data_IF_872907554268
#
_entry.id   IF_872907554268
#
_cell.length_a   1.000
_cell.length_b   1.000
_cell.length_c   1.000
_cell.angle_alpha   90.00
_cell.angle_beta   90.00
_cell.angle_gamma   90.00
#
_symmetry.space_group_name_H-M   'P 1'
#
loop_
_entity.id
_entity.type
_entity.pdbx_description
1 polymer ?
#
# COMPACT_ATOMS: atom_id res chain seq x y z
N UNK A 1 8.65 10.58 -3.67
CA UNK A 1 9.93 9.70 -3.91
C UNK A 1 9.55 8.35 -3.04
N UNK A 2 9.15 7.12 -4.31
CA UNK A 2 8.81 5.85 -3.69
C UNK A 2 9.29 4.49 -3.21
N UNK A 3 10.25 4.95 -2.99
CA UNK A 3 11.85 3.90 -2.67
C UNK A 3 12.66 4.46 -1.84
N UNK A 4 12.74 3.49 -0.35
CA UNK A 4 13.11 3.94 0.34
C UNK A 4 14.55 2.63 0.53
N UNK A 5 15.68 3.42 1.11
CA UNK A 5 17.30 2.21 1.20
C UNK A 5 18.37 2.61 -0.30
N UNK A 6 19.41 1.73 0.47
CA UNK A 6 20.26 2.15 -0.58
C UNK A 6 20.70 0.39 -1.06
N UNK A 7 21.35 -0.14 0.30
CA UNK A 7 21.58 -1.60 -0.38
C UNK A 7 20.17 -2.62 -0.48
N UNK A 8 19.36 -2.61 0.84
CA UNK A 8 18.03 -3.28 0.87
C UNK A 8 17.06 -1.85 0.98
N UNK A 9 16.28 -2.20 -0.53
CA UNK A 9 15.52 -0.99 -1.24
C UNK A 9 14.45 -1.05 -1.32
N UNK A 10 12.86 -0.81 -0.80
CA UNK A 10 11.72 -1.22 -0.68
C UNK A 10 11.03 0.13 -1.81
N UNK A 11 10.50 0.12 -2.88
CA UNK A 11 9.64 0.39 -3.32
C UNK A 11 8.05 0.51 -3.65
N UNK A 12 7.40 1.33 -2.97
CA UNK A 12 5.83 1.21 -2.84
C UNK A 12 5.39 1.64 -3.99
N UNK A 13 3.94 0.45 -4.56
CA UNK A 13 3.41 1.03 -5.39
C UNK A 13 1.70 1.40 -5.12
N UNK A 14 0.83 1.91 -6.26
CA UNK A 14 -0.53 1.44 -5.94
C UNK A 14 -1.35 2.73 -5.56
N UNK A 15 -2.30 2.89 -5.07
CA UNK A 15 -3.52 3.51 -4.69
C UNK A 15 -4.63 3.38 -4.28
N UNK A 16 -5.02 3.91 -2.87
CA UNK A 16 -6.11 3.37 -2.27
C UNK A 16 -7.31 3.10 -2.73
N UNK A 17 -7.66 3.25 -4.19
CA UNK A 17 -8.99 3.30 -5.07
C UNK A 17 -8.77 2.63 -6.15
N UNK A 18 -7.61 1.95 -6.01
CA UNK A 18 -6.59 1.31 -7.42
C UNK A 18 -7.29 -0.38 -7.06
N UNK A 19 -6.98 -1.26 -7.74
CA UNK A 19 -6.87 -2.71 -7.48
C UNK A 19 -5.98 -3.47 -6.36
N UNK A 20 -5.58 -2.71 -5.88
CA UNK A 20 -4.59 -2.81 -4.67
C UNK A 20 -2.99 -1.85 -4.70
N UNK A 21 -2.86 -2.43 -3.39
CA UNK A 21 -1.42 -1.93 -3.03
C UNK A 21 0.18 -2.42 -3.30
N UNK A 22 1.05 -2.44 -2.90
CA UNK A 22 2.30 -2.99 -2.93
C UNK A 22 3.29 -2.34 -2.79
N UNK A 23 4.44 -3.59 -3.05
CA UNK A 23 6.07 -2.91 -2.20
C UNK A 23 6.91 -4.29 -3.56
N UNK A 24 8.04 -3.46 -3.93
CA UNK A 24 9.11 -4.17 -4.61
C UNK A 24 10.50 -3.93 -3.55
N UNK A 25 11.00 -5.28 -2.81
CA UNK A 25 12.04 -5.09 -2.25
C UNK A 25 13.28 -5.97 -2.56
N UNK A 26 14.31 -4.77 -3.25
CA UNK A 26 15.67 -5.18 -3.48
C UNK A 26 16.88 -5.77 -2.58
N UNK A 27 17.55 -6.38 -3.35
CA UNK A 27 18.67 -6.52 -2.33
C UNK A 27 18.55 -7.53 -1.05
N UNK A 28 17.74 -8.15 -1.21
CA UNK A 28 17.10 -9.06 -0.01
C UNK A 28 18.51 -10.09 -0.57
N UNK A 29 18.92 -10.91 0.46
CA UNK A 29 20.21 -12.30 0.18
C UNK A 29 19.72 -13.54 -0.08
N UNK A 30 20.08 -14.73 -0.56
CA UNK A 30 19.47 -15.44 -0.97
C UNK A 30 19.60 -16.35 0.55
N UNK A 31 18.74 -17.30 0.28
CA UNK A 31 18.49 -18.58 1.30
C UNK A 31 18.00 -17.88 2.58
N UNK A 32 17.03 -16.52 3.01
CA UNK A 32 16.34 -16.49 4.07
C UNK A 32 14.98 -17.13 3.88
N UNK A 33 14.84 -17.71 5.11
CA UNK A 33 13.23 -18.23 5.01
C UNK A 33 12.27 -17.34 5.16
N UNK A 34 11.52 -17.46 3.87
CA UNK A 34 10.28 -16.13 4.57
C UNK A 34 9.15 -16.42 3.33
N UNK A 35 8.15 -16.45 3.75
CA UNK A 35 6.45 -17.09 3.22
C UNK A 35 5.97 -15.64 3.89
N UNK A 36 4.36 -16.11 3.09
CA UNK A 36 3.45 -14.89 3.44
C UNK A 36 3.12 -14.64 5.27
N UNK A 37 3.12 -16.04 5.69
CA UNK A 37 3.00 -16.23 7.04
C UNK A 37 3.76 -15.00 7.71
N UNK A 38 4.84 -15.12 7.69
CA UNK A 38 6.17 -14.19 7.97
C UNK A 38 5.58 -12.85 8.22
N UNK A 39 4.81 -12.22 7.16
CA UNK A 39 4.71 -10.98 7.09
C UNK A 39 2.84 -10.74 7.57
N UNK A 40 1.82 -11.41 6.88
CA UNK A 40 0.75 -11.62 7.89
C UNK A 40 0.11 -10.77 8.69
N UNK A 41 1.30 -11.37 9.95
CA UNK A 41 0.94 -10.56 11.39
C UNK A 41 1.09 -8.91 11.79
N UNK A 42 2.43 -8.50 11.00
CA UNK A 42 2.25 -7.04 10.74
C UNK A 42 1.22 -6.80 10.19
N UNK A 43 0.44 -7.12 8.80
CA UNK A 43 -0.25 -6.54 8.00
C UNK A 43 -1.81 -6.47 8.98
N UNK A 44 -2.12 -7.50 9.80
CA UNK A 44 -3.10 -7.97 10.52
C UNK A 44 -3.08 -6.54 11.66
N UNK A 45 -1.77 -6.39 12.59
CA UNK A 45 -1.84 -5.41 13.36
C UNK A 45 -1.91 -4.04 12.74
N UNK A 46 -1.64 -3.94 11.40
CA UNK A 46 -1.98 -2.22 11.19
C UNK A 46 -3.02 -2.70 10.58
N UNK A 47 -3.79 -3.22 10.24
CA UNK A 47 -5.22 -3.46 9.82
C UNK A 47 -6.00 -2.08 10.58
N UNK A 48 -7.01 -1.46 9.90
CA UNK A 48 -7.97 -0.89 10.72
C UNK A 48 -9.21 -1.32 11.00
N UNK A 49 -9.92 -0.89 11.92
CA UNK A 49 -11.22 -1.40 12.17
C UNK A 49 -10.92 -2.45 13.59
N UNK A 50 -9.91 -2.11 13.84
CA UNK A 50 -9.83 -2.99 15.05
C UNK A 50 -10.28 -2.22 16.37
N UNK A 51 -10.71 -1.14 16.54
CA UNK A 51 -11.54 -0.31 17.34
C UNK A 51 -12.72 0.68 16.96
N UNK A 52 -13.83 1.09 17.75
CA UNK A 52 -15.10 1.77 17.90
C UNK A 52 -14.24 3.16 17.21
N UNK A 53 -13.41 3.61 17.18
CA UNK A 53 -12.46 4.90 16.84
C UNK A 53 -11.29 4.95 15.49
N UNK A 54 -11.83 3.96 14.61
CA UNK A 54 -10.93 3.16 13.27
C UNK A 54 -11.80 3.22 12.25
N UNK A 55 -11.82 3.55 11.19
CA UNK A 55 -12.18 3.42 9.67
C UNK A 55 -13.34 2.15 9.98
N UNK A 56 -14.69 1.89 9.47
CA UNK A 56 -15.14 0.86 9.20
C UNK A 56 -14.90 -0.30 7.99
N UNK A 57 -14.21 0.18 7.54
CA UNK A 57 -13.45 -0.86 6.20
C UNK A 57 -12.70 -1.70 6.71
N UNK A 58 -13.73 -3.53 6.75
CA UNK A 58 -12.86 -4.34 6.65
C UNK A 58 -11.98 -5.11 5.59
N UNK A 59 -11.03 -4.22 5.42
CA UNK A 59 -9.69 -4.89 4.61
C UNK A 59 -8.75 -5.93 5.17
N UNK A 60 -9.21 -7.20 4.88
CA UNK A 60 -8.84 -8.79 4.99
C UNK A 60 -6.81 -8.33 5.38
N UNK A 61 -6.31 -7.02 4.18
CA UNK A 61 -4.78 -6.93 4.36
C UNK A 61 -4.13 -8.19 4.06
N UNK A 62 -4.50 -9.00 3.18
CA UNK A 62 -4.13 -10.50 2.32
C UNK A 62 -2.91 -10.00 1.65
N UNK A 63 -1.44 -10.88 2.04
CA UNK A 63 -0.29 -10.61 1.53
C UNK A 63 -0.05 -11.20 0.20
N UNK A 64 -0.06 -10.99 -0.52
CA UNK A 64 0.93 -12.53 -1.65
C UNK A 64 2.25 -11.93 -2.33
N UNK A 65 2.72 -13.26 -2.19
CA UNK A 65 4.46 -12.67 -2.64
C UNK A 65 4.21 -13.65 -3.82
N UNK A 66 4.79 -12.52 -5.10
CA UNK A 66 4.62 -12.52 -6.82
C UNK A 66 6.07 -12.99 -6.99
N UNK A 67 6.94 -12.51 -6.32
CA UNK A 67 8.18 -13.17 -6.81
C UNK A 67 9.31 -13.23 -5.84
N UNK A 68 10.61 -13.46 -5.97
CA UNK A 68 11.77 -13.33 -5.21
C UNK A 68 12.03 -14.84 -3.86
N UNK A 69 10.88 -15.12 -4.01
CA UNK A 69 10.81 -16.97 -3.36
C UNK A 69 10.43 -17.96 -3.87
N UNK A 70 10.97 -19.10 -3.28
CA UNK A 70 10.75 -20.27 -4.15
C UNK A 70 10.86 -21.64 -2.75
N UNK A 71 10.08 -22.31 -2.36
CA UNK A 71 9.90 -23.28 -1.59
C UNK A 71 10.33 -22.79 -0.08
N UNK A 72 9.70 -21.71 0.18
CA UNK A 72 9.75 -20.76 1.32
C UNK A 72 10.98 -20.29 1.67
N UNK A 73 12.10 -19.94 0.40
CA UNK A 73 13.35 -19.37 0.67
C UNK A 73 13.62 -18.12 -0.31
N UNK A 74 14.24 -17.50 0.27
CA UNK A 74 14.30 -15.87 -0.84
C UNK A 74 15.18 -15.96 -1.78
N UNK A 75 15.25 -15.83 -3.13
CA UNK A 75 16.11 -15.98 -3.94
C UNK A 75 17.20 -14.81 -4.23
N UNK A 76 17.44 -14.08 -3.63
CA UNK A 76 18.13 -13.33 -3.88
C UNK A 76 17.88 -11.91 -5.08
N UNK A 77 16.35 -12.37 -5.35
CA UNK A 77 16.04 -11.88 -6.85
C UNK A 77 15.06 -10.48 -5.82
N UNK A 78 14.77 -9.40 -6.71
CA UNK A 78 13.28 -8.74 -6.07
C UNK A 78 12.33 -9.17 -5.91
N UNK A 79 11.77 -9.44 -4.58
CA UNK A 79 10.47 -9.68 -3.94
C UNK A 79 9.01 -9.17 -3.87
N UNK A 80 8.01 -8.97 -4.76
CA UNK A 80 7.22 -8.52 -4.97
C UNK A 80 5.88 -8.41 -4.09
N UNK A 81 5.66 -8.42 -4.00
CA UNK A 81 4.16 -8.45 -2.61
C UNK A 81 3.45 -6.97 -3.18
N UNK A 82 2.18 -7.96 -3.12
CA UNK A 82 0.80 -7.15 -3.66
C UNK A 82 -0.14 -7.96 -2.36
N UNK A 83 -1.19 -6.70 -2.16
CA UNK A 83 -2.61 -6.59 -1.11
C UNK A 83 -3.50 -6.04 -1.93
N UNK A 84 -4.69 -6.69 -2.11
CA UNK A 84 -5.63 -6.54 -2.86
C UNK A 84 -6.71 -5.63 -2.09
N UNK A 85 -7.24 -4.11 -2.82
CA UNK A 85 -8.14 -3.27 -2.12
C UNK A 85 -9.57 -4.18 -2.55
N UNK A 86 -10.24 -4.44 -1.41
CA UNK A 86 -11.28 -5.63 -1.78
C UNK A 86 -12.65 -4.19 -0.80
N UNK A 87 -12.18 -3.37 -0.32
CA UNK A 87 -13.63 -2.27 0.06
C UNK A 87 -13.57 -1.18 -0.41
N UNK A 88 -13.18 -1.10 -2.02
CA UNK A 88 -13.21 0.02 -3.00
C UNK A 88 -15.25 0.86 -2.80
N UNK A 89 -14.91 2.05 -2.34
CA UNK A 89 -16.43 2.53 -2.37
C UNK A 89 -16.34 3.82 -3.52
N UNK A 90 -16.85 3.69 -4.82
CA UNK A 90 -16.35 4.82 -5.07
C UNK A 90 -16.86 6.12 -5.40
N UNK A 91 -17.82 5.83 -4.79
CA UNK A 91 -19.44 6.71 -4.56
C UNK A 91 -18.81 7.53 -3.13
N UNK A 92 -18.22 6.96 -2.26
CA UNK A 92 -17.95 8.13 -0.49
C UNK A 92 -17.24 9.52 -0.84
N UNK A 93 -16.49 9.90 -2.05
CA UNK A 93 -15.42 11.12 -2.13
C UNK A 93 -16.93 12.25 -3.28
N UNK A 94 -17.86 11.98 -3.82
CA UNK A 94 -18.37 12.77 -5.13
C UNK A 94 -18.98 13.93 -4.59
N UNK A 95 -18.77 14.51 -3.12
CA UNK A 95 -19.16 16.28 -2.47
C UNK A 95 -17.64 16.72 -2.47
N UNK A 96 -16.81 16.04 -2.14
CA UNK A 96 -15.72 16.79 -1.76
C UNK A 96 -14.58 17.12 -3.08
N UNK A 97 -15.37 16.64 -4.16
CA UNK A 97 -14.53 16.49 -5.77
C UNK A 97 -14.74 17.95 -5.62
N UNK A 98 -15.40 19.06 -5.80
CA UNK A 98 -15.44 20.51 -6.09
C UNK A 98 -14.30 21.18 -5.32
N UNK A 99 -13.78 20.89 -4.24
CA UNK A 99 -12.46 21.72 -3.29
C UNK A 99 -11.50 21.10 -2.94
N UNK A 100 -10.27 21.13 -2.62
CA UNK A 100 -9.47 20.59 -1.86
C UNK A 100 -9.55 20.79 -0.04
N UNK A 101 -9.75 19.38 0.55
CA UNK A 101 -9.82 19.05 2.21
C UNK A 101 -8.95 19.89 2.68
N UNK A 102 -9.08 20.65 4.02
CA UNK A 102 -8.41 21.16 4.71
C UNK A 102 -7.31 20.18 4.98
N UNK A 103 -5.65 20.36 5.13
CA UNK A 103 -4.92 19.26 6.31
C UNK A 103 -4.52 18.07 5.16
N UNK A 104 -5.38 18.26 3.64
CA UNK A 104 -5.05 16.75 2.94
C UNK A 104 -3.87 17.23 1.47
N UNK A 105 -3.44 16.56 0.96
CA UNK A 105 -2.41 16.76 -0.17
C UNK A 105 -3.41 17.07 -1.23
N UNK A 106 -4.74 17.34 -1.58
CA UNK A 106 -5.22 17.65 -2.82
C UNK A 106 -4.71 18.69 -3.33
N UNK A 107 -4.64 19.69 -2.79
CA UNK A 107 -3.92 21.04 -2.97
C UNK A 107 -2.87 20.96 -3.94
N UNK A 108 -1.77 20.43 -3.21
CA UNK A 108 0.00 20.51 -3.76
C UNK A 108 -0.14 19.62 -4.70
N UNK A 109 -0.85 18.29 -4.69
CA UNK A 109 -0.96 17.42 -5.91
C UNK A 109 -1.65 17.82 -6.98
N UNK A 110 -2.58 18.63 -7.09
CA UNK A 110 -3.06 19.31 -8.13
C UNK A 110 -2.14 20.35 -8.32
N UNK A 111 -1.72 21.43 -7.97
CA UNK A 111 -0.35 22.22 -8.49
C UNK A 111 0.82 21.35 -9.26
N UNK A 112 1.08 20.48 -8.11
CA UNK A 112 2.67 19.97 -8.94
C UNK A 112 1.98 18.73 -9.88
N UNK A 113 1.22 18.17 -10.40
CA UNK A 113 1.00 17.10 -11.31
C UNK A 113 -0.40 17.84 -12.88
N UNK A 114 -1.13 18.86 -12.04
CA UNK A 114 -1.85 18.92 -13.11
C UNK A 114 -3.00 18.10 -13.01
N UNK A 115 -3.09 16.69 -12.14
CA UNK A 115 -4.38 16.16 -12.19
C UNK A 115 -4.51 15.25 -10.30
N UNK A 116 -6.16 15.49 -10.83
CA UNK A 116 -6.39 15.03 -9.55
C UNK A 116 -6.70 13.41 -9.84
N UNK A 117 -6.43 13.31 -8.28
CA UNK A 117 -6.61 11.02 -8.40
C UNK A 117 -8.05 11.45 -7.49
N UNK A 118 -8.85 10.45 -8.33
CA UNK A 118 -10.33 9.98 -8.44
C UNK A 118 -10.85 9.30 -6.36
N UNK A 119 -9.57 8.74 -6.12
CA UNK A 119 -9.26 8.22 -5.06
C UNK A 119 -9.57 9.26 -3.69
N UNK A 120 -9.41 10.41 -3.66
CA UNK A 120 -9.40 11.88 -2.67
C UNK A 120 -8.10 11.67 -2.73
N UNK A 121 -7.83 10.92 -1.56
CA UNK A 121 -6.10 11.23 -1.23
C UNK A 121 -5.36 10.59 -1.83
N UNK A 122 -5.78 9.76 -3.19
CA UNK A 122 -4.50 8.98 -3.86
C UNK A 122 -3.29 7.99 -3.14
N UNK A 123 -2.39 8.58 -3.45
CA UNK A 123 -0.75 8.69 -3.25
C UNK A 123 -1.15 8.69 -1.83
N UNK A 124 -1.16 10.05 -1.15
CA UNK A 124 -0.68 10.47 0.37
C UNK A 124 -2.05 9.92 1.30
N UNK A 125 -2.59 8.50 0.74
CA UNK A 125 -3.59 8.10 1.26
C UNK A 125 -3.17 7.22 2.51
N UNK A 126 -3.15 6.64 3.85
CA UNK A 126 -2.89 5.79 4.55
C UNK A 126 -2.58 4.23 4.12
N UNK A 127 -3.59 4.07 2.88
CA UNK A 127 -2.63 2.51 2.38
C UNK A 127 -1.59 2.35 1.94
N UNK A 128 -0.59 3.45 1.55
CA UNK A 128 0.32 3.11 1.39
C UNK A 128 1.50 2.72 2.07
N UNK A 129 0.73 3.02 3.83
CA UNK A 129 1.31 2.01 4.61
C UNK A 129 1.27 0.50 4.51
N UNK A 130 0.68 0.20 3.67
CA UNK A 130 0.62 -1.40 3.31
C UNK A 130 1.81 -2.03 2.91
N UNK A 131 2.51 -0.56 2.19
CA UNK A 131 3.79 -1.08 1.94
C UNK A 131 4.79 -1.22 2.43
N UNK A 132 4.84 -0.81 3.53
CA UNK A 132 6.07 -0.26 4.79
C UNK A 132 5.97 -1.43 5.64
#
# INVERSE_FOLDING_TARGET
>A
MSTFGTHFRVTTFGESHCKGVGCIIDGCPPGLALTEDDIQPQLTRRRPGQSNLTTPRDEKDRVTILSGTEFGYTLGTPIGLTVPNQDQRPHDYSETDLYPRPSHADWTYLLKYGLKASSGGGRASARETVGK
#
